data_IF_185938996601
#
_entry.id   IF_185938996601
#
_cell.length_a   1.000
_cell.length_b   1.000
_cell.length_c   1.000
_cell.angle_alpha   90.00
_cell.angle_beta   90.00
_cell.angle_gamma   90.00
#
_symmetry.space_group_name_H-M   'P 1'
#
loop_
_entity.id
_entity.type
_entity.pdbx_description
1 polymer ?
#
# COMPACT_ATOMS: atom_id res chain seq x y z
N UNK A 1 37.77 -69.19 16.31
CA UNK A 1 36.47 -68.76 17.61
C UNK A 1 35.90 -67.44 17.62
N UNK A 2 34.57 -67.97 17.71
CA UNK A 2 33.20 -66.76 17.70
C UNK A 2 32.57 -66.16 16.26
N UNK A 3 31.90 -66.42 15.10
CA UNK A 3 30.48 -67.07 15.52
C UNK A 3 29.85 -65.12 15.65
N UNK A 4 28.83 -64.76 14.68
CA UNK A 4 28.25 -65.22 13.72
C UNK A 4 26.90 -64.15 13.46
N UNK A 5 26.53 -64.02 12.00
CA UNK A 5 25.35 -64.12 11.64
C UNK A 5 25.43 -63.53 10.30
N UNK A 6 24.90 -64.90 9.31
CA UNK A 6 24.03 -64.54 7.97
C UNK A 6 22.87 -63.80 8.21
N UNK A 7 21.96 -63.01 7.25
CA UNK A 7 21.17 -63.47 6.65
C UNK A 7 20.66 -62.20 5.52
N UNK A 8 20.11 -63.00 4.08
CA UNK A 8 19.50 -62.44 2.98
C UNK A 8 18.66 -61.12 2.37
N UNK A 9 19.73 -61.67 0.68
CA UNK A 9 18.96 -60.66 0.01
C UNK A 9 17.65 -59.80 0.23
N UNK A 10 17.53 -58.76 -0.59
CA UNK A 10 16.00 -58.23 -0.72
C UNK A 10 15.86 -57.78 -2.25
N UNK A 11 15.11 -57.89 -2.77
CA UNK A 11 14.87 -57.97 -4.26
C UNK A 11 14.75 -55.93 -4.66
N UNK A 12 15.50 -55.80 -5.55
CA UNK A 12 14.93 -54.31 -6.03
C UNK A 12 13.53 -54.18 -6.19
N UNK A 13 12.33 -54.04 -6.27
CA UNK A 13 11.44 -53.41 -7.29
C UNK A 13 11.32 -52.12 -7.47
N UNK A 14 11.86 -51.83 -8.78
CA UNK A 14 11.54 -50.42 -9.71
C UNK A 14 10.07 -50.53 -9.58
N UNK A 15 9.98 -49.55 -9.02
CA UNK A 15 8.53 -49.12 -9.68
C UNK A 15 8.76 -47.35 -9.97
N UNK A 16 8.72 -47.14 -11.54
CA UNK A 16 8.38 -45.70 -12.03
C UNK A 16 7.27 -45.53 -11.79
N UNK A 17 7.27 -43.86 -11.40
CA UNK A 17 6.14 -43.11 -10.95
C UNK A 17 6.87 -41.67 -11.86
N UNK A 18 6.32 -41.50 -12.90
CA UNK A 18 6.46 -40.35 -13.54
C UNK A 18 5.03 -39.91 -13.42
N UNK A 19 5.75 -38.59 -12.06
CA UNK A 19 5.16 -37.59 -11.43
C UNK A 19 5.68 -35.87 -12.24
N UNK A 20 4.80 -36.22 -13.18
CA UNK A 20 5.43 -34.26 -13.94
C UNK A 20 4.90 -33.62 -12.68
N UNK A 21 5.55 -33.12 -11.75
CA UNK A 21 4.83 -31.61 -11.20
C UNK A 21 5.21 -30.52 -12.39
N UNK A 22 3.93 -30.46 -12.74
CA UNK A 22 3.47 -29.07 -13.20
C UNK A 22 4.12 -27.94 -11.95
N UNK A 23 5.32 -27.36 -11.92
CA UNK A 23 4.87 -26.36 -10.46
C UNK A 23 4.21 -25.08 -11.22
N UNK A 24 3.23 -24.66 -11.50
CA UNK A 24 2.22 -22.93 -11.51
C UNK A 24 3.14 -22.48 -10.86
N UNK A 25 4.45 -21.42 -11.39
CA UNK A 25 5.12 -20.22 -10.47
C UNK A 25 3.71 -19.08 -10.12
N UNK A 26 2.88 -19.60 -9.10
CA UNK A 26 2.64 -17.90 -8.75
C UNK A 26 3.98 -17.15 -8.77
N UNK A 27 3.67 -16.00 -9.88
CA UNK A 27 4.48 -15.05 -10.00
C UNK A 27 3.70 -14.44 -9.48
N UNK A 28 3.63 -13.79 -7.95
CA UNK A 28 3.57 -12.80 -6.70
C UNK A 28 4.83 -11.75 -7.27
N UNK A 29 4.29 -11.24 -8.53
CA UNK A 29 4.84 -9.95 -8.87
C UNK A 29 4.38 -8.85 -8.71
N UNK A 30 3.98 -8.94 -7.66
CA UNK A 30 3.74 -7.23 -7.09
C UNK A 30 4.86 -6.51 -7.01
N UNK A 31 5.39 -5.64 -7.86
CA UNK A 31 6.63 -4.49 -7.89
C UNK A 31 5.75 -3.51 -7.44
N UNK A 32 6.37 -4.28 -6.41
CA UNK A 32 6.52 -2.81 -5.08
C UNK A 32 7.41 -1.90 -5.43
N UNK A 33 6.71 -0.89 -5.63
CA UNK A 33 7.72 0.69 -6.19
C UNK A 33 8.37 0.51 -4.83
N UNK A 34 9.56 0.46 -5.10
CA UNK A 34 10.69 0.69 -3.82
C UNK A 34 11.18 2.17 -4.11
N UNK A 35 10.24 3.10 -3.83
CA UNK A 35 10.50 4.76 -3.99
C UNK A 35 11.34 4.77 -2.64
N UNK A 36 12.74 4.60 -2.76
CA UNK A 36 13.09 5.30 -1.39
C UNK A 36 12.73 6.99 -1.72
N UNK A 37 11.95 7.73 -0.50
CA UNK A 37 11.61 8.81 -0.90
C UNK A 37 12.57 10.11 -0.35
N UNK A 38 13.39 9.60 0.13
CA UNK A 38 14.09 10.50 1.05
C UNK A 38 15.18 9.83 1.16
N UNK A 39 16.50 10.48 1.30
CA UNK A 39 17.97 10.39 1.66
C UNK A 39 18.83 11.48 3.09
N UNK A 40 18.79 9.93 3.81
CA UNK A 40 19.04 11.11 5.26
C UNK A 40 21.12 10.94 5.24
N UNK A 41 21.07 11.76 5.83
CA UNK A 41 23.42 11.59 6.20
C UNK A 41 23.08 12.28 7.41
N UNK A 42 23.90 11.99 8.37
CA UNK A 42 24.55 12.39 9.67
C UNK A 42 25.63 12.74 9.62
N UNK A 43 26.10 13.55 9.86
CA UNK A 43 27.23 14.70 9.61
C UNK A 43 27.96 14.53 11.06
N UNK A 44 27.48 14.61 12.50
CA UNK A 44 28.18 14.99 13.61
C UNK A 44 27.09 14.45 15.14
N UNK A 45 27.72 14.03 16.22
CA UNK A 45 27.16 14.05 17.26
C UNK A 45 26.43 15.89 17.20
N UNK A 46 25.34 15.84 17.99
CA UNK A 46 24.53 17.34 18.26
C UNK A 46 24.67 17.37 20.25
N UNK A 47 23.45 17.69 20.34
CA UNK A 47 22.74 17.18 22.03
C UNK A 47 22.66 15.91 22.75
N UNK A 48 23.89 15.89 23.58
CA UNK A 48 23.96 14.54 24.31
C UNK A 48 25.07 14.73 25.22
N UNK A 49 24.65 13.08 26.24
CA UNK A 49 26.21 12.96 26.85
C UNK A 49 26.68 11.61 26.71
N UNK A 50 27.86 11.22 27.55
CA UNK A 50 28.09 9.78 27.82
C UNK A 50 27.52 9.14 28.69
N UNK A 51 26.62 8.49 28.65
CA UNK A 51 25.74 7.74 29.59
C UNK A 51 26.57 6.18 29.94
N UNK A 52 27.13 5.74 31.33
CA UNK A 52 27.32 4.34 31.27
C UNK A 52 26.50 3.87 32.32
N UNK A 53 25.95 2.55 31.40
CA UNK A 53 25.10 1.54 31.67
C UNK A 53 25.02 -0.11 31.79
N UNK A 54 24.40 -0.83 31.44
CA UNK A 54 24.34 -2.46 31.35
C UNK A 54 24.20 -2.59 29.87
N UNK A 55 24.76 -2.97 29.04
CA UNK A 55 24.76 -3.09 27.47
C UNK A 55 24.07 -4.76 27.25
N UNK A 56 22.33 -4.74 26.87
CA UNK A 56 21.82 -5.69 26.74
C UNK A 56 22.17 -7.28 25.73
N UNK A 57 23.33 -6.55 24.75
CA UNK A 57 23.83 -7.86 24.11
C UNK A 57 24.85 -8.42 24.83
N UNK A 58 25.69 -7.55 26.01
CA UNK A 58 26.66 -8.18 26.24
C UNK A 58 26.72 -8.47 27.76
N UNK A 59 25.80 -8.36 28.25
CA UNK A 59 25.37 -8.03 30.04
C UNK A 59 26.48 -7.32 30.70
N UNK A 60 27.11 -6.72 30.47
CA UNK A 60 28.77 -5.78 30.59
C UNK A 60 28.20 -4.44 30.79
N UNK A 61 29.13 -3.80 31.62
CA UNK A 61 29.22 -1.94 32.06
C UNK A 61 29.84 -1.65 30.67
N UNK A 62 29.01 -0.87 29.32
CA UNK A 62 29.60 0.11 28.65
C UNK A 62 29.04 1.31 28.65
N UNK A 63 29.85 2.35 28.32
CA UNK A 63 29.54 3.88 28.18
C UNK A 63 29.80 4.32 26.78
N UNK A 64 28.53 5.03 26.04
CA UNK A 64 28.27 5.30 25.00
C UNK A 64 27.30 6.79 24.80
N UNK A 65 28.07 7.61 24.05
CA UNK A 65 26.91 8.93 23.77
C UNK A 65 25.45 8.39 23.07
N UNK A 66 25.01 9.32 24.27
CA UNK A 66 23.50 8.96 24.39
C UNK A 66 23.28 10.33 23.81
N UNK A 67 21.91 10.74 23.12
CA UNK A 67 21.97 12.17 22.21
C UNK A 67 21.16 12.33 20.44
N UNK A 68 21.43 12.95 20.50
CA UNK A 68 21.05 13.69 19.05
C UNK A 68 22.13 13.42 18.08
N UNK A 69 22.21 13.42 17.08
CA UNK A 69 22.99 13.62 15.93
C UNK A 69 22.18 14.74 14.65
N UNK A 70 23.23 15.63 14.39
CA UNK A 70 23.04 16.64 13.33
C UNK A 70 22.67 15.70 11.91
N UNK A 71 22.40 15.99 10.92
CA UNK A 71 22.40 15.63 9.39
C UNK A 71 21.35 16.47 8.65
N UNK A 72 21.44 16.04 7.47
CA UNK A 72 20.50 16.42 6.28
C UNK A 72 19.27 15.40 5.81
N UNK A 73 18.47 15.37 5.42
CA UNK A 73 17.50 15.10 4.96
C UNK A 73 16.92 15.49 3.50
N UNK A 74 17.39 15.27 2.39
CA UNK A 74 17.31 15.55 0.98
C UNK A 74 18.14 17.25 1.10
N UNK A 75 19.10 17.11 2.01
CA UNK A 75 20.05 18.34 1.98
C UNK A 75 19.14 19.51 2.90
N UNK A 76 17.91 19.33 3.82
CA UNK A 76 17.69 19.62 4.67
C UNK A 76 18.30 19.96 5.91
N UNK A 77 18.63 20.81 6.85
CA UNK A 77 19.28 20.43 8.30
C UNK A 77 17.86 19.48 9.00
N UNK A 78 18.35 18.23 9.60
CA UNK A 78 17.58 17.72 10.50
C UNK A 78 18.06 17.21 11.50
N UNK A 79 17.69 16.95 13.06
CA UNK A 79 18.10 16.11 13.98
C UNK A 79 18.01 14.53 13.60
N UNK A 80 18.65 13.45 14.53
CA UNK A 80 18.37 11.92 14.55
C UNK A 80 18.51 11.98 15.57
N UNK A 81 18.10 10.55 16.16
CA UNK A 81 18.10 9.75 17.20
C UNK A 81 18.29 8.23 16.68
N UNK A 82 19.44 7.35 17.54
CA UNK A 82 20.30 5.88 17.24
C UNK A 82 18.71 5.05 17.55
N UNK A 83 18.60 3.97 17.04
CA UNK A 83 17.49 2.79 17.03
C UNK A 83 17.72 1.45 16.82
N UNK A 84 19.27 1.21 16.92
CA UNK A 84 20.43 0.23 16.96
C UNK A 84 21.38 0.39 17.32
N UNK A 85 21.55 -0.10 18.56
CA UNK A 85 22.27 0.01 19.23
C UNK A 85 23.78 -1.13 19.13
N UNK A 86 23.71 -2.17 18.33
CA UNK A 86 24.42 -3.45 18.27
C UNK A 86 25.46 -2.89 17.34
N UNK A 87 25.07 -2.02 16.19
CA UNK A 87 25.77 -1.46 15.04
C UNK A 87 26.27 -0.02 15.27
N UNK A 88 27.61 -0.05 14.82
CA UNK A 88 28.14 1.66 14.40
C UNK A 88 27.41 1.99 13.37
N UNK A 89 27.45 3.67 13.78
CA UNK A 89 27.17 4.25 12.90
C UNK A 89 28.35 4.88 12.10
N UNK A 90 27.90 5.18 11.06
CA UNK A 90 29.17 5.75 9.73
C UNK A 90 28.22 7.19 9.36
N UNK A 91 28.90 8.41 9.86
CA UNK A 91 29.05 9.25 9.36
C UNK A 91 29.37 10.13 7.50
N UNK A 92 28.63 10.74 6.97
CA UNK A 92 28.56 11.09 5.27
C UNK A 92 28.08 10.07 4.28
N UNK A 93 27.66 9.38 5.11
CA UNK A 93 26.79 8.46 4.36
C UNK A 93 25.47 8.74 4.10
N UNK A 94 25.07 7.86 2.82
CA UNK A 94 23.25 8.03 2.40
C UNK A 94 22.81 6.94 3.29
N UNK A 95 21.66 7.11 3.99
CA UNK A 95 20.66 6.12 4.21
C UNK A 95 19.38 6.31 3.82
N UNK A 96 19.01 5.43 3.37
CA UNK A 96 17.68 5.62 2.88
C UNK A 96 16.05 5.20 3.76
N UNK A 97 15.53 6.14 3.77
CA UNK A 97 13.99 5.79 4.19
C UNK A 97 13.53 4.24 4.40
N UNK A 98 12.95 3.65 5.24
CA UNK A 98 12.60 2.58 6.07
C UNK A 98 11.53 2.00 6.72
N UNK A 99 10.43 1.89 6.34
CA UNK A 99 9.36 1.54 7.15
C UNK A 99 9.09 2.84 8.73
N UNK A 100 8.44 2.34 9.42
CA UNK A 100 8.03 3.09 10.77
C UNK A 100 8.84 2.61 11.58
N UNK A 101 8.55 3.36 12.71
CA UNK A 101 9.59 2.99 14.55
C UNK A 101 8.04 2.64 15.32
N UNK A 102 8.19 1.49 15.88
CA UNK A 102 6.82 1.24 17.19
C UNK A 102 6.76 2.72 17.20
N UNK A 103 5.16 2.41 17.53
CA UNK A 103 4.60 3.75 17.77
C UNK A 103 4.77 4.40 19.40
N UNK A 104 5.82 3.72 20.34
CA UNK A 104 6.23 4.11 20.77
C UNK A 104 7.05 4.95 20.83
N UNK A 105 7.92 4.86 20.31
CA UNK A 105 9.33 5.66 19.28
C UNK A 105 8.70 6.55 18.81
N UNK A 106 7.45 6.47 17.92
CA UNK A 106 6.57 8.30 16.94
C UNK A 106 6.39 8.51 18.07
N UNK A 107 5.40 7.99 19.65
CA UNK A 107 4.94 9.00 20.22
C UNK A 107 5.89 9.96 21.44
N UNK A 108 7.17 8.95 21.53
CA UNK A 108 8.16 10.10 22.10
C UNK A 108 8.72 11.29 21.46
N UNK A 109 8.93 10.85 19.69
CA UNK A 109 9.47 11.90 19.39
C UNK A 109 8.48 12.94 18.69
N UNK A 110 7.18 12.70 18.62
CA UNK A 110 6.19 13.91 19.02
C UNK A 110 6.09 15.15 20.03
N UNK A 111 6.49 13.97 21.45
CA UNK A 111 6.26 14.89 22.32
C UNK A 111 7.55 15.31 23.19
N UNK A 112 8.60 15.46 22.74
CA UNK A 112 9.36 15.39 23.59
C UNK A 112 10.66 16.26 22.28
N UNK A 113 11.74 16.56 23.18
CA UNK A 113 12.68 17.14 22.43
C UNK A 113 13.66 16.27 21.55
N UNK A 114 14.09 16.95 20.50
CA UNK A 114 14.31 18.38 20.09
C UNK A 114 12.82 18.89 19.19
N UNK A 115 12.27 17.99 18.78
CA UNK A 115 11.11 18.58 18.28
C UNK A 115 10.25 19.34 18.75
N UNK A 116 9.37 19.35 20.38
CA UNK A 116 8.91 20.05 21.43
C UNK A 116 9.72 20.86 22.34
N UNK A 117 9.69 22.12 22.46
CA UNK A 117 11.03 22.83 23.17
C UNK A 117 11.32 23.12 24.89
N UNK A 118 10.13 22.84 24.71
CA UNK A 118 8.83 23.43 25.87
C UNK A 118 7.70 22.39 26.38
N UNK A 119 8.43 21.82 27.50
CA UNK A 119 7.21 20.55 27.83
C UNK A 119 6.91 20.58 29.27
N UNK A 120 6.29 19.98 30.29
CA UNK A 120 6.37 19.73 31.47
C UNK A 120 7.15 18.59 32.08
N UNK A 121 8.00 18.73 33.12
CA UNK A 121 8.90 17.96 33.44
C UNK A 121 10.50 17.75 32.79
N UNK A 122 10.64 18.68 31.12
CA UNK A 122 11.77 18.86 30.71
C UNK A 122 13.20 18.93 31.14
N UNK A 123 14.10 18.17 31.41
CA UNK A 123 15.37 18.56 32.17
C UNK A 123 15.43 20.27 31.66
N UNK A 124 16.34 21.31 32.69
CA UNK A 124 16.95 22.19 32.01
C UNK A 124 17.95 21.90 31.56
N UNK A 125 18.89 21.40 31.34
CA UNK A 125 19.86 20.52 30.24
C UNK A 125 19.58 19.79 29.38
N UNK A 126 19.46 20.44 27.73
CA UNK A 126 19.16 19.85 26.75
C UNK A 126 20.24 18.66 26.44
N UNK A 127 21.74 18.78 27.09
CA UNK A 127 22.06 17.26 26.83
C UNK A 127 21.74 16.00 27.63
N UNK A 128 21.25 16.50 28.81
CA UNK A 128 20.57 15.68 29.74
C UNK A 128 19.43 15.04 29.29
N UNK A 129 18.60 15.89 28.75
CA UNK A 129 17.12 15.72 27.99
C UNK A 129 16.96 14.79 27.13
N UNK A 130 18.28 15.38 25.82
CA UNK A 130 18.65 14.42 24.87
C UNK A 130 18.94 13.06 25.07
N UNK A 131 20.03 12.57 26.13
CA UNK A 131 20.02 11.46 26.51
C UNK A 131 19.28 10.94 27.30
N UNK A 132 18.55 10.86 27.94
CA UNK A 132 17.57 10.91 28.50
C UNK A 132 16.49 10.49 27.60
N UNK A 133 15.78 10.86 26.48
CA UNK A 133 14.86 10.73 25.54
C UNK A 133 16.06 9.13 24.67
N UNK A 134 17.09 9.30 24.19
CA UNK A 134 17.95 8.24 23.39
C UNK A 134 17.61 6.80 24.35
N UNK A 135 18.01 7.05 25.53
CA UNK A 135 17.61 6.06 26.61
C UNK A 135 16.12 5.36 26.01
N UNK A 136 14.77 6.59 26.55
CA UNK A 136 13.70 5.57 26.48
C UNK A 136 13.52 5.06 24.68
N UNK A 137 13.95 5.89 23.87
CA UNK A 137 14.07 5.25 21.94
C UNK A 137 14.61 3.81 22.37
N UNK A 138 15.77 3.67 23.18
CA UNK A 138 16.43 2.31 23.05
C UNK A 138 15.87 1.54 23.97
N UNK A 139 15.41 2.08 25.06
CA UNK A 139 14.27 0.73 25.96
C UNK A 139 13.19 -0.12 24.41
N UNK A 140 12.86 0.49 23.70
CA UNK A 140 12.10 0.16 22.53
C UNK A 140 12.44 -0.24 21.85
N UNK A 141 13.73 0.23 21.03
CA UNK A 141 14.06 -0.48 19.60
C UNK A 141 15.34 -1.74 20.56
N UNK A 142 16.02 -1.74 21.06
CA UNK A 142 16.82 -2.41 21.58
C UNK A 142 17.16 -3.33 23.26
N UNK A 143 15.97 -3.03 24.02
CA UNK A 143 15.53 -3.71 24.94
C UNK A 143 16.73 -3.00 26.44
N UNK A 144 17.15 -2.24 26.42
CA UNK A 144 18.26 -1.12 27.25
C UNK A 144 16.93 -0.96 28.31
N UNK A 145 18.05 -1.34 29.50
CA UNK A 145 17.39 -1.24 30.56
C UNK A 145 17.72 0.19 31.53
N UNK A 146 17.30 1.19 31.18
CA UNK A 146 17.51 2.65 31.94
C UNK A 146 17.98 2.98 33.33
N UNK A 147 17.17 1.66 34.23
CA UNK A 147 17.30 1.61 35.53
C UNK A 147 18.71 1.10 35.77
N UNK A 148 19.69 0.99 35.01
CA UNK A 148 21.22 0.28 34.81
C UNK A 148 22.07 1.27 34.55
N UNK A 149 21.73 2.65 34.14
CA UNK A 149 22.28 3.93 34.20
C UNK A 149 23.52 4.04 35.58
N UNK A 150 24.16 3.79 35.64
CA UNK A 150 25.20 4.30 36.97
C UNK A 150 25.49 5.28 37.09
N UNK A 151 25.66 6.33 36.00
CA UNK A 151 26.49 7.52 36.37
C UNK A 151 26.06 8.74 36.45
N UNK A 152 24.35 8.79 36.14
CA UNK A 152 23.92 9.68 35.85
C UNK A 152 22.14 9.63 36.13
N UNK A 153 22.22 10.11 37.37
CA UNK A 153 20.57 10.01 38.00
C UNK A 153 18.80 11.10 37.43
N UNK A 154 20.13 11.80 36.88
CA UNK A 154 18.65 12.89 36.29
C UNK A 154 18.25 12.14 35.14
N UNK A 155 19.46 11.56 34.04
CA UNK A 155 18.91 11.37 33.14
C UNK A 155 18.15 9.58 33.19
N UNK A 156 18.55 8.85 33.92
CA UNK A 156 18.19 7.60 34.58
C UNK A 156 16.61 7.83 34.92
N UNK A 157 16.21 8.95 35.77
CA UNK A 157 14.70 9.06 36.15
C UNK A 157 13.98 9.86 35.31
N UNK A 158 14.96 10.43 34.29
CA UNK A 158 14.07 10.91 33.23
C UNK A 158 13.36 10.25 32.47
N UNK A 159 14.82 9.29 31.94
CA UNK A 159 13.94 8.14 30.88
C UNK A 159 12.82 7.32 31.34
N UNK A 160 13.17 6.82 32.49
CA UNK A 160 12.25 6.17 33.14
C UNK A 160 10.89 6.76 32.70
N UNK A 161 10.39 8.42 33.47
CA UNK A 161 9.07 9.09 33.18
C UNK A 161 9.06 8.79 31.83
N UNK A 162 9.58 9.29 30.80
CA UNK A 162 9.48 9.10 29.17
C UNK A 162 8.82 7.57 29.11
N UNK A 163 9.59 6.49 29.96
CA UNK A 163 9.22 5.22 29.13
C UNK A 163 7.71 4.72 29.44
N UNK A 164 7.27 5.15 31.11
CA UNK A 164 6.46 5.16 31.40
C UNK A 164 5.31 5.92 30.51
N UNK A 165 5.15 6.75 29.81
CA UNK A 165 4.39 8.16 29.57
C UNK A 165 4.41 7.57 27.75
N UNK A 166 4.86 6.92 27.38
CA UNK A 166 5.10 6.67 25.93
C UNK A 166 4.17 5.14 25.98
N UNK A 167 4.72 4.14 26.97
CA UNK A 167 3.96 2.89 27.44
C UNK A 167 2.32 3.18 26.92
N UNK A 168 2.46 4.40 28.05
CA UNK A 168 0.78 4.42 28.25
C UNK A 168 -0.58 5.16 27.31
N UNK A 169 0.63 6.08 26.34
CA UNK A 169 -0.12 6.98 25.72
C UNK A 169 0.14 6.98 24.08
N UNK A 170 0.93 5.83 23.58
CA UNK A 170 0.99 5.75 21.98
C UNK A 170 -0.05 5.09 21.34
N UNK A 171 -1.31 4.99 21.52
CA UNK A 171 -2.11 4.81 20.78
C UNK A 171 -2.75 5.77 19.34
N UNK A 172 -2.12 6.85 19.38
CA UNK A 172 -2.79 7.92 18.82
C UNK A 172 -1.80 8.55 17.85
N UNK A 173 -0.37 8.18 17.21
CA UNK A 173 0.09 8.53 16.37
C UNK A 173 0.40 7.65 14.85
N UNK A 174 0.19 8.03 13.87
CA UNK A 174 0.54 7.23 12.86
C UNK A 174 0.49 8.88 11.24
N UNK A 175 1.76 8.75 11.20
CA UNK A 175 2.53 10.22 10.28
C UNK A 175 1.82 9.67 8.61
N UNK A 176 1.65 10.46 7.73
CA UNK A 176 1.56 10.49 6.19
C UNK A 176 3.07 10.06 5.56
N UNK A 177 2.40 9.41 4.13
CA UNK A 177 2.95 9.04 3.74
C UNK A 177 3.07 8.37 2.23
N UNK A 178 2.00 8.78 1.54
CA UNK A 178 1.82 8.74 0.09
C UNK A 178 0.92 9.68 0.01
N UNK A 179 1.12 10.24 -1.80
CA UNK A 179 0.18 10.65 -2.99
C UNK A 179 0.06 9.76 -3.77
N UNK A 180 -1.38 9.83 -4.15
CA UNK A 180 -1.97 8.98 -5.19
C UNK A 180 -3.16 9.82 -6.19
N UNK A 181 -2.65 9.72 -7.81
CA UNK A 181 -3.34 10.83 -8.85
C UNK A 181 -4.34 9.72 -9.49
N UNK A 182 -5.78 9.52 -9.22
CA UNK A 182 -6.52 8.15 -9.83
C UNK A 182 -7.63 9.17 -11.17
N UNK A 183 -6.72 8.78 -11.93
CA UNK A 183 -7.66 9.42 -13.29
C UNK A 183 -8.99 8.16 -13.50
N UNK A 184 -10.08 8.73 -13.79
CA UNK A 184 -11.53 7.63 -14.20
C UNK A 184 -10.64 6.62 -15.72
N UNK A 185 -10.16 7.15 -16.00
CA UNK A 185 -9.65 7.12 -17.64
C UNK A 185 -8.61 7.47 -18.01
N UNK A 186 -7.77 6.77 -18.65
CA UNK A 186 -6.30 6.99 -19.34
C UNK A 186 -6.36 7.86 -20.81
N UNK A 187 -7.44 7.64 -21.39
CA UNK A 187 -7.67 7.87 -22.85
C UNK A 187 -8.63 8.79 -22.81
N UNK A 188 -8.74 9.62 -23.93
CA UNK A 188 -10.07 10.68 -24.01
C UNK A 188 -10.08 11.03 -25.33
N UNK A 189 -11.03 11.02 -25.60
CA UNK A 189 -11.18 11.99 -27.05
C UNK A 189 -11.17 13.17 -26.80
N UNK A 190 -10.59 13.61 -28.78
CA UNK A 190 -9.94 15.58 -28.53
C UNK A 190 -11.28 16.02 -28.02
N UNK A 191 -10.44 17.33 -27.12
CA UNK A 191 -11.81 18.31 -26.82
C UNK A 191 -12.58 17.51 -25.69
N UNK A 192 -12.47 16.61 -25.20
CA UNK A 192 -13.31 16.21 -23.82
C UNK A 192 -12.33 16.06 -22.93
N UNK A 193 -12.86 16.82 -21.51
CA UNK A 193 -11.96 17.40 -20.20
C UNK A 193 -11.62 15.88 -19.23
N UNK A 194 -10.57 15.73 -19.26
CA UNK A 194 -10.01 14.86 -18.31
C UNK A 194 -10.72 15.64 -16.74
N UNK A 195 -11.27 14.44 -15.87
CA UNK A 195 -11.23 14.47 -14.80
C UNK A 195 -10.56 13.53 -13.70
N UNK A 196 -9.93 13.89 -12.42
CA UNK A 196 -8.88 13.52 -12.02
C UNK A 196 -9.07 13.89 -10.22
N UNK A 197 -8.65 12.82 -9.46
CA UNK A 197 -8.62 12.96 -7.90
C UNK A 197 -6.91 12.85 -7.32
N UNK A 198 -6.75 13.61 -6.77
CA UNK A 198 -5.39 13.17 -5.27
C UNK A 198 -5.63 12.91 -4.24
N UNK A 199 -5.20 11.86 -3.85
CA UNK A 199 -5.36 11.66 -2.31
C UNK A 199 -3.77 11.43 -2.24
N UNK A 200 -3.81 12.09 -0.65
CA UNK A 200 -2.66 11.64 0.53
C UNK A 200 -3.83 10.95 1.37
N UNK A 201 -2.37 9.61 1.72
CA UNK A 201 -2.58 8.40 3.02
C UNK A 201 -1.14 8.75 3.41
N UNK A 202 -1.42 8.41 4.92
CA UNK A 202 -0.47 7.86 5.85
C UNK A 202 -0.36 6.35 5.66
N UNK A 203 1.34 6.33 5.93
CA UNK A 203 1.42 4.62 6.12
C UNK A 203 0.72 3.46 6.46
N UNK A 204 -0.44 3.61 7.08
CA UNK A 204 -1.49 2.87 7.33
C UNK A 204 -2.29 2.97 5.80
N UNK A 205 -2.43 3.53 5.29
CA UNK A 205 -3.48 3.90 4.05
C UNK A 205 -4.57 4.68 4.51
N UNK A 206 -4.35 5.09 5.72
CA UNK A 206 -5.52 6.20 6.40
C UNK A 206 -5.25 7.39 5.57
N UNK A 207 -6.81 8.45 5.35
CA UNK A 207 -6.67 9.51 4.71
C UNK A 207 -5.77 10.74 5.54
N UNK A 208 -4.98 11.84 5.12
CA UNK A 208 -4.28 12.71 5.53
C UNK A 208 -5.35 14.09 5.02
N UNK A 209 -6.11 14.75 5.68
CA UNK A 209 -6.69 15.98 5.55
C UNK A 209 -5.67 17.20 6.04
N UNK A 210 -6.01 18.41 5.02
CA UNK A 210 -5.11 19.51 5.49
C UNK A 210 -3.65 19.51 4.56
N UNK A 211 -4.04 18.04 3.37
CA UNK A 211 -1.72 18.25 2.84
C UNK A 211 -2.29 19.43 2.00
N UNK A 212 -1.74 20.32 1.42
CA UNK A 212 -1.53 21.28 0.39
C UNK A 212 -1.00 20.46 -0.84
N UNK A 213 -1.70 19.92 -1.46
CA UNK A 213 -1.11 19.37 -3.17
C UNK A 213 -1.07 20.75 -4.31
N UNK A 214 0.35 20.67 -4.95
CA UNK A 214 0.77 21.87 -6.03
C UNK A 214 0.53 20.47 -7.46
N UNK A 215 0.12 21.21 -8.25
CA UNK A 215 -0.51 20.77 -9.88
C UNK A 215 0.58 20.77 -10.60
N UNK A 216 1.28 20.42 -12.03
CA UNK A 216 1.64 20.90 -13.26
C UNK A 216 0.81 19.65 -14.27
N UNK A 217 1.33 19.88 -15.46
CA UNK A 217 1.23 19.31 -16.86
C UNK A 217 2.08 19.54 -17.74
N UNK A 218 2.71 19.01 -18.56
CA UNK A 218 3.38 19.33 -19.47
C UNK A 218 2.60 19.55 -21.00
N UNK A 219 1.26 19.25 -21.05
CA UNK A 219 0.03 19.41 -21.85
C UNK A 219 -1.34 19.92 -21.41
N UNK A 220 -1.95 20.77 -21.81
CA UNK A 220 -3.33 21.21 -21.45
C UNK A 220 -3.04 22.13 -20.65
N UNK A 221 -4.45 22.68 -19.76
CA UNK A 221 -4.33 23.74 -18.88
C UNK A 221 -5.24 22.56 -17.74
N UNK A 222 -4.69 23.16 -16.09
CA UNK A 222 -5.09 22.52 -15.44
C UNK A 222 -6.78 23.49 -14.70
N UNK A 223 -7.94 23.09 -13.90
CA UNK A 223 -8.37 23.79 -13.65
C UNK A 223 -8.04 24.54 -12.39
N UNK A 224 -6.83 24.29 -11.62
CA UNK A 224 -6.04 24.09 -10.80
C UNK A 224 -4.80 24.08 -10.44
N UNK A 225 -4.08 25.02 -10.15
CA UNK A 225 -2.34 24.23 -9.59
C UNK A 225 -2.35 24.11 -8.34
N UNK A 226 -3.17 24.85 -7.53
CA UNK A 226 -2.86 24.08 -5.84
C UNK A 226 -4.21 23.79 -5.04
N UNK A 227 -4.26 22.92 -4.51
CA UNK A 227 -5.54 22.50 -3.50
C UNK A 227 -5.41 21.65 -2.72
N UNK A 228 -6.27 21.82 -1.29
CA UNK A 228 -5.61 21.12 0.26
C UNK A 228 -7.09 19.68 0.02
N UNK A 229 -6.61 19.37 0.63
CA UNK A 229 -7.20 17.36 0.82
C UNK A 229 -8.30 17.71 1.86
N UNK A 230 -9.08 16.94 1.86
CA UNK A 230 -10.27 17.33 2.52
C UNK A 230 -9.99 15.78 3.53
N UNK A 231 -11.17 15.75 4.69
CA UNK A 231 -11.53 14.96 5.60
C UNK A 231 -10.76 13.56 5.18
N UNK A 232 -11.21 13.19 4.01
CA UNK A 232 -11.14 11.44 3.64
C UNK A 232 -9.64 11.88 2.15
N UNK A 233 -9.06 13.06 2.80
CA UNK A 233 -7.69 12.79 2.16
C UNK A 233 -7.77 13.25 0.73
N UNK A 234 -8.48 13.70 0.02
CA UNK A 234 -9.08 13.97 -1.08
C UNK A 234 -8.93 15.21 -1.34
N UNK A 235 -8.33 15.20 -2.74
CA UNK A 235 -8.08 16.74 -3.29
C UNK A 235 -8.81 16.84 -4.73
N UNK A 236 -9.60 17.47 -5.01
CA UNK A 236 -10.14 17.48 -6.11
C UNK A 236 -11.79 17.47 -6.48
N UNK A 237 -12.72 17.33 -7.46
CA UNK A 237 -12.27 17.04 -8.46
C UNK A 237 -11.13 18.08 -9.30
N UNK A 238 -10.11 17.58 -10.05
CA UNK A 238 -9.58 18.72 -10.56
C UNK A 238 -9.79 17.99 -12.44
N UNK A 239 -9.72 19.20 -13.11
CA UNK A 239 -10.23 18.90 -14.48
C UNK A 239 -9.12 19.53 -15.67
N UNK A 240 -8.80 18.28 -16.36
CA UNK A 240 -7.51 19.09 -17.25
C UNK A 240 -7.97 18.78 -18.71
N UNK A 241 -7.97 20.24 -19.30
CA UNK A 241 -8.90 20.65 -20.47
C UNK A 241 -7.38 20.39 -21.71
N UNK A 242 -7.47 19.97 -23.05
CA UNK A 242 -6.91 20.08 -23.83
C UNK A 242 -7.74 19.76 -25.13
N UNK A 243 -7.34 20.58 -26.26
CA UNK A 243 -8.15 20.53 -27.60
C UNK A 243 -7.11 19.92 -28.85
N UNK A 244 -6.89 19.51 -28.64
CA UNK A 244 -5.32 18.43 -29.81
C UNK A 244 -5.06 17.08 -29.16
N UNK A 245 -4.55 16.37 -29.77
CA UNK A 245 -4.44 15.19 -29.96
C UNK A 245 -2.55 14.83 -29.02
N UNK A 246 -2.36 14.19 -27.82
CA UNK A 246 -1.40 14.28 -27.29
C UNK A 246 -1.11 13.53 -26.13
N UNK A 247 -0.25 13.24 -25.29
CA UNK A 247 -0.04 12.67 -23.86
C UNK A 247 0.50 13.59 -22.74
N UNK A 248 -0.65 13.91 -22.23
CA UNK A 248 -0.21 14.78 -20.92
C UNK A 248 0.22 14.11 -19.93
N UNK A 249 1.76 14.25 -18.88
CA UNK A 249 1.80 14.29 -17.44
C UNK A 249 1.72 14.84 -16.52
N UNK A 250 0.50 14.61 -15.73
CA UNK A 250 0.28 15.53 -14.81
C UNK A 250 1.00 14.69 -13.61
N UNK A 251 1.54 15.83 -13.29
CA UNK A 251 2.39 15.57 -11.84
C UNK A 251 1.58 16.41 -10.11
N UNK A 252 1.85 15.91 -9.52
CA UNK A 252 0.83 16.48 -8.02
C UNK A 252 2.71 16.41 -7.18
N UNK A 253 2.58 17.22 -6.58
CA UNK A 253 3.56 18.07 -5.46
C UNK A 253 2.67 17.79 -4.44
N UNK A 254 2.92 17.24 -3.29
CA UNK A 254 3.09 17.77 -1.81
C UNK A 254 4.25 17.77 -1.29
N UNK A 255 4.10 19.12 -0.04
CA UNK A 255 5.23 18.72 1.03
C UNK A 255 4.53 17.90 2.13
N UNK A 256 4.88 16.73 1.88
CA UNK A 256 4.84 15.46 2.64
C UNK A 256 5.58 15.76 4.01
N UNK A 257 5.06 16.14 5.18
CA UNK A 257 5.66 16.46 6.41
C UNK A 257 6.69 14.60 6.45
N UNK A 258 7.90 14.53 6.14
CA UNK A 258 8.41 13.45 6.82
C UNK A 258 8.51 13.48 8.37
N UNK A 259 7.47 12.56 8.97
CA UNK A 259 6.99 12.48 10.28
C UNK A 259 8.88 12.27 11.16
N UNK A 260 8.78 12.84 12.15
CA UNK A 260 9.74 11.72 13.36
C UNK A 260 9.32 10.83 13.79
N UNK A 261 9.78 9.49 13.54
CA UNK A 261 9.91 7.84 13.99
C UNK A 261 9.56 7.37 12.39
N UNK A 262 10.17 8.32 11.28
CA UNK A 262 10.61 7.45 10.30
C UNK A 262 12.20 7.41 10.34
N UNK A 263 12.28 5.26 10.14
CA UNK A 263 13.05 4.71 10.30
C UNK A 263 14.12 5.18 8.97
N UNK A 264 15.56 5.47 9.03
CA UNK A 264 16.32 5.28 7.91
C UNK A 264 17.61 4.19 8.42
N UNK A 265 17.98 3.24 7.13
CA UNK A 265 18.94 2.44 7.24
C UNK A 265 20.09 2.79 6.34
N UNK A 266 21.36 2.08 6.28
CA UNK A 266 22.34 1.97 5.29
C UNK A 266 22.56 1.90 4.37
N UNK A 267 22.80 2.78 3.41
CA UNK A 267 22.30 2.19 2.07
C UNK A 267 23.34 1.03 1.44
N UNK A 268 24.08 0.82 1.78
CA UNK A 268 24.86 -0.38 1.34
C UNK A 268 25.49 -1.18 2.43
N UNK A 269 24.56 -1.42 3.71
CA UNK A 269 24.84 -2.44 4.48
C UNK A 269 23.72 -2.16 5.70
N UNK A 270 22.51 -2.09 5.64
CA UNK A 270 21.07 -1.83 6.36
C UNK A 270 21.37 -2.97 7.33
N UNK A 271 22.02 -4.33 7.18
CA UNK A 271 21.95 -4.74 8.66
C UNK A 271 23.19 -4.50 9.38
N UNK A 272 24.37 -4.01 9.15
CA UNK A 272 25.56 -4.06 9.42
C UNK A 272 25.75 -2.59 9.63
N UNK A 273 24.72 -1.82 10.03
CA UNK A 273 24.97 -0.50 10.36
C UNK A 273 24.08 0.19 11.20
N UNK A 274 24.42 1.34 12.05
CA UNK A 274 23.55 2.02 12.73
C UNK A 274 22.09 2.31 12.02
N UNK A 275 20.94 1.98 12.30
CA UNK A 275 19.51 2.47 11.98
C UNK A 275 19.61 3.44 12.74
N UNK A 276 18.66 4.81 12.11
CA UNK A 276 18.02 6.13 12.26
C UNK A 276 17.22 5.97 12.87
N UNK A 277 16.37 7.01 13.06
CA UNK A 277 15.35 7.71 13.30
C UNK A 277 14.96 9.00 13.48
N UNK A 278 14.40 9.77 12.45
CA UNK A 278 14.02 11.28 12.60
C UNK A 278 13.37 12.09 13.33
N UNK A 279 14.52 12.83 14.19
CA UNK A 279 13.70 13.20 15.60
C UNK A 279 13.34 14.67 15.40
N UNK A 280 12.99 15.59 14.61
CA UNK A 280 12.39 16.26 14.07
C UNK A 280 11.75 16.51 12.86
N UNK A 281 10.79 16.88 12.77
CA UNK A 281 10.14 16.75 10.96
C UNK A 281 10.10 17.66 10.45
N UNK A 282 10.87 16.55 8.73
CA UNK A 282 11.07 17.68 7.83
C UNK A 282 10.19 17.77 7.05
N UNK A 283 10.09 18.74 6.12
CA UNK A 283 9.62 18.86 4.44
C UNK A 283 9.44 17.87 3.89
N UNK A 284 9.57 16.96 2.98
CA UNK A 284 10.05 16.72 1.82
C UNK A 284 8.86 16.31 0.55
N UNK A 285 9.44 16.79 -0.71
CA UNK A 285 8.68 17.10 -1.92
C UNK A 285 8.34 15.33 -2.44
N UNK A 286 6.80 14.58 -2.18
CA UNK A 286 6.75 13.47 -2.65
C UNK A 286 5.87 14.17 -4.40
N UNK A 287 6.40 13.57 -5.27
CA UNK A 287 6.01 13.69 -6.41
C UNK A 287 5.44 12.35 -7.02
N UNK A 288 4.47 12.37 -7.32
CA UNK A 288 3.60 11.77 -8.31
C UNK A 288 3.51 11.87 -9.98
N UNK A 289 3.21 10.63 -10.85
CA UNK A 289 2.99 11.17 -11.70
C UNK A 289 1.70 10.06 -12.25
N UNK A 290 1.34 10.76 -13.37
CA UNK A 290 -0.49 10.20 -13.80
C UNK A 290 0.04 10.68 -15.27
N UNK A 291 -0.18 9.70 -16.71
CA UNK A 291 -1.10 10.09 -17.76
C UNK A 291 -1.91 10.17 -18.33
N UNK A 292 -2.27 11.05 -19.32
CA UNK A 292 -3.61 11.30 -19.62
C UNK A 292 -3.38 11.15 -21.14
N UNK A 293 -3.99 10.47 -21.96
CA UNK A 293 -3.53 10.42 -23.80
C UNK A 293 -5.41 11.23 -24.31
N UNK A 294 -5.03 12.46 -25.49
CA UNK A 294 -5.97 13.19 -26.01
C UNK A 294 -5.74 11.96 -27.75
N UNK A 295 -6.84 11.35 -27.95
CA UNK A 295 -6.92 10.81 -29.04
C UNK A 295 -8.07 10.84 -30.41
N UNK A 296 -7.74 11.11 -31.40
CA UNK A 296 -9.19 11.25 -32.62
C UNK A 296 -9.94 9.86 -32.20
N UNK A 297 -11.15 9.64 -32.12
CA UNK A 297 -12.33 8.60 -32.20
C UNK A 297 -12.16 8.11 -33.40
N UNK A 298 -11.91 6.93 -33.33
CA UNK A 298 -12.17 6.46 -35.04
C UNK A 298 -13.63 6.17 -35.27
N UNK A 299 -13.95 6.34 -36.51
CA UNK A 299 -15.10 5.90 -37.17
C UNK A 299 -15.45 5.02 -36.89
N UNK A 300 -15.14 3.48 -36.79
CA UNK A 300 -15.64 2.57 -36.20
C UNK A 300 -15.31 1.91 -34.70
N UNK A 301 -15.33 1.15 -34.28
CA UNK A 301 -15.43 0.62 -32.55
C UNK A 301 -14.63 0.87 -32.01
N UNK A 302 -14.89 1.99 -30.61
CA UNK A 302 -13.94 2.79 -30.20
C UNK A 302 -13.77 2.12 -28.69
N UNK A 303 -12.76 1.47 -29.05
CA UNK A 303 -12.49 0.43 -27.62
C UNK A 303 -11.40 1.37 -26.98
N UNK A 304 -10.75 2.31 -27.19
CA UNK A 304 -9.75 3.19 -26.30
C UNK A 304 -11.02 3.89 -25.19
N UNK A 305 -10.04 4.50 -23.79
CA UNK A 305 -10.59 4.77 -22.57
C UNK A 305 -11.35 3.93 -22.04
N UNK A 306 -11.59 2.45 -21.74
CA UNK A 306 -12.03 1.85 -21.55
C UNK A 306 -10.93 0.80 -20.43
N UNK A 307 -11.53 0.86 -19.14
CA UNK A 307 -11.03 0.50 -18.13
C UNK A 307 -11.07 -0.67 -17.59
N UNK A 308 -10.57 -2.02 -16.68
CA UNK A 308 -11.25 -2.91 -16.37
C UNK A 308 -9.74 -2.86 -15.18
N UNK A 309 -10.20 -3.52 -13.84
CA UNK A 309 -9.39 -4.41 -13.34
C UNK A 309 -9.66 -6.26 -12.89
N UNK A 310 -8.76 -6.74 -12.68
CA UNK A 310 -8.53 -8.03 -12.48
C UNK A 310 -9.11 -7.86 -11.15
N UNK A 311 -9.46 -9.28 -10.48
CA UNK A 311 -9.62 -9.72 -9.25
C UNK A 311 -8.81 -9.10 -7.92
N UNK A 312 -7.56 -9.45 -8.62
CA UNK A 312 -6.21 -9.04 -7.86
C UNK A 312 -6.29 -7.71 -7.42
N UNK A 313 -6.50 -6.77 -8.75
CA UNK A 313 -6.89 -5.10 -8.53
C UNK A 313 -7.41 -4.97 -7.75
N UNK A 314 -8.83 -5.59 -7.78
CA UNK A 314 -10.19 -5.03 -6.83
C UNK A 314 -10.33 -5.63 -5.31
N UNK A 315 -9.01 -6.10 -5.15
CA UNK A 315 -8.71 -7.38 -3.32
C UNK A 315 -7.80 -6.13 -3.29
N UNK A 316 -6.99 -5.51 -3.84
CA UNK A 316 -5.57 -4.94 -3.22
C UNK A 316 -6.00 -3.56 -2.47
N UNK A 317 -5.27 -3.60 -1.23
CA UNK A 317 -5.24 -2.58 -0.76
C UNK A 317 -5.70 -1.19 -1.23
N UNK A 318 -6.35 -0.09 -0.31
CA UNK A 318 -6.83 1.32 -0.58
C UNK A 318 -5.59 2.19 -0.64
N UNK A 319 -4.56 1.59 -1.06
CA UNK A 319 -3.12 2.86 -1.55
C UNK A 319 -2.70 2.56 -2.40
N UNK A 320 -3.60 1.24 -3.21
CA UNK A 320 -3.43 1.25 -4.61
C UNK A 320 -4.41 2.26 -5.06
N UNK A 321 -4.36 2.31 -6.69
CA UNK A 321 -5.46 2.24 -7.56
C UNK A 321 -6.32 2.35 -7.41
N UNK A 322 -7.07 0.68 -7.62
CA UNK A 322 -8.24 0.16 -7.94
C UNK A 322 -8.66 -0.03 -6.12
N UNK A 323 -7.89 -0.22 -5.39
CA UNK A 323 -8.17 -0.56 -3.89
C UNK A 323 -8.69 0.87 -3.82
N UNK A 324 -8.31 2.11 -3.96
CA UNK A 324 -8.57 3.41 -3.42
C UNK A 324 -9.96 3.59 -4.61
N UNK A 325 -10.23 3.59 -5.62
CA UNK A 325 -11.28 3.51 -6.64
C UNK A 325 -12.36 2.96 -5.69
N UNK A 326 -12.05 1.57 -5.53
CA UNK A 326 -13.32 0.67 -4.62
C UNK A 326 -13.66 1.43 -3.36
N UNK A 327 -12.51 1.38 -2.43
CA UNK A 327 -13.01 2.29 -1.18
C UNK A 327 -14.31 4.02 -1.62
N UNK A 328 -13.70 4.73 -1.78
CA UNK A 328 -13.68 5.56 -2.14
C UNK A 328 -15.35 5.80 -3.04
N UNK A 329 -15.63 4.98 -3.93
CA UNK A 329 -17.02 5.29 -4.27
C UNK A 329 -18.33 4.28 -4.69
N UNK A 330 -17.97 2.67 -3.50
CA UNK A 330 -18.34 1.73 -3.05
C UNK A 330 -19.70 1.65 -3.04
N UNK A 331 -20.20 3.10 -1.98
CA UNK A 331 -21.59 3.20 -1.23
C UNK A 331 -22.45 4.51 -2.61
N UNK A 332 -21.49 5.13 -3.69
CA UNK A 332 -22.61 5.69 -4.84
C UNK A 332 -22.42 4.18 -5.53
N UNK A 333 -21.89 3.46 -6.18
CA UNK A 333 -22.48 2.44 -7.11
C UNK A 333 -22.92 1.40 -6.79
N UNK A 334 -22.64 1.14 -5.29
CA UNK A 334 -23.52 -0.12 -4.46
C UNK A 334 -23.96 0.15 -3.71
N UNK A 335 -25.06 1.00 -3.43
CA UNK A 335 -25.98 1.92 -2.53
C UNK A 335 -26.17 0.54 -1.27
N UNK A 336 -26.69 -0.52 -2.19
CA UNK A 336 -27.48 -1.75 -0.92
C UNK A 336 -26.28 -2.89 -0.84
N UNK A 337 -24.90 -2.33 -1.13
CA UNK A 337 -24.17 -3.37 -1.38
C UNK A 337 -24.04 -4.16 -2.75
N UNK A 338 -22.74 -4.91 -2.82
CA UNK A 338 -22.74 -5.71 -4.29
C UNK A 338 -23.47 -7.50 -4.01
N UNK A 339 -24.46 -7.30 -5.01
CA UNK A 339 -25.15 -8.67 -4.98
C UNK A 339 -24.17 -9.61 -6.06
N UNK A 340 -23.95 -11.19 -6.00
CA UNK A 340 -23.74 -11.77 -7.30
C UNK A 340 -24.69 -12.80 -6.93
N UNK A 341 -25.25 -13.69 -7.95
CA UNK A 341 -26.06 -15.05 -7.80
C UNK A 341 -27.49 -15.36 -8.34
N UNK A 342 -28.11 -16.14 -8.59
CA UNK A 342 -29.53 -16.29 -8.72
C UNK A 342 -29.91 -16.93 -7.48
N UNK A 343 -30.62 -18.28 -7.31
CA UNK A 343 -31.24 -19.09 -6.15
C UNK A 343 -30.53 -18.92 -4.94
N UNK A 344 -29.13 -18.75 -5.23
CA UNK A 344 -28.20 -18.62 -3.79
C UNK A 344 -27.25 -17.32 -4.40
N UNK A 345 -27.40 -16.62 -3.23
CA UNK A 345 -26.41 -15.00 -3.62
C UNK A 345 -25.48 -15.28 -2.78
N UNK A 346 -24.05 -14.36 -2.86
CA UNK A 346 -23.50 -13.54 -2.36
C UNK A 346 -24.09 -12.54 -2.24
N UNK A 347 -23.53 -11.67 -0.92
CA UNK A 347 -23.69 -10.40 -0.69
C UNK A 347 -22.70 -9.72 0.01
N UNK A 348 -21.94 -8.61 -0.59
CA UNK A 348 -20.83 -7.85 0.08
C UNK A 348 -21.33 -6.68 0.21
N UNK A 349 -21.49 -6.08 1.49
CA UNK A 349 -22.16 -4.76 2.06
C UNK A 349 -21.41 -3.81 1.94
N UNK A 350 -20.38 -3.69 2.17
CA UNK A 350 -18.81 -2.82 2.18
C UNK A 350 -17.71 -3.09 1.19
N UNK A 351 -17.46 -1.75 0.66
CA UNK A 351 -15.64 -2.26 -0.04
C UNK A 351 -14.76 -3.32 0.67
N UNK A 352 -14.33 -2.84 2.76
CA UNK A 352 -13.36 -3.92 2.73
C UNK A 352 -14.33 -5.22 3.07
N UNK A 353 -15.72 -5.33 2.63
CA UNK A 353 -16.16 -6.67 2.50
C UNK A 353 -15.47 -7.26 0.77
N UNK A 354 -15.59 -6.55 0.02
CA UNK A 354 -14.89 -6.92 -1.24
C UNK A 354 -13.39 -7.08 -1.51
N UNK A 355 -13.14 -6.12 -0.32
CA UNK A 355 -11.28 -5.99 -0.10
C UNK A 355 -11.16 -7.79 0.20
N UNK A 356 -11.75 -7.67 1.53
CA UNK A 356 -11.35 -9.18 2.44
C UNK A 356 -12.03 -9.97 1.37
N UNK A 357 -13.16 -10.15 0.61
CA UNK A 357 -13.18 -11.32 -0.32
C UNK A 357 -12.28 -11.92 -1.45
N UNK A 358 -11.91 -10.83 -2.08
CA UNK A 358 -10.89 -10.73 -3.39
C UNK A 358 -9.51 -10.57 -2.74
N UNK A 359 -8.34 -11.61 -3.48
CA UNK A 359 -9.03 -12.49 -4.83
C UNK A 359 -9.37 -13.70 -4.38
N UNK A 360 -10.13 -14.67 -5.08
CA UNK A 360 -10.36 -15.99 -4.93
C UNK A 360 -9.56 -16.97 -5.81
N UNK A 361 -9.31 -18.09 -5.39
CA UNK A 361 -8.67 -19.52 -5.76
C UNK A 361 -9.42 -20.79 -5.93
N UNK A 362 -8.85 -21.76 -6.21
CA UNK A 362 -9.64 -23.06 -6.34
C UNK A 362 -10.46 -23.35 -7.75
N UNK A 363 -11.25 -24.45 -7.46
CA UNK A 363 -11.53 -24.83 -8.60
C UNK A 363 -13.59 -24.17 -8.78
N UNK A 364 -13.87 -23.52 -10.20
CA UNK A 364 -14.96 -23.07 -10.41
C UNK A 364 -16.23 -23.90 -10.30
N UNK A 365 -17.25 -23.47 -9.52
CA UNK A 365 -18.70 -23.87 -8.88
C UNK A 365 -19.47 -22.79 -8.57
N UNK A 366 -20.63 -23.19 -8.51
CA UNK A 366 -21.91 -23.35 -7.89
C UNK A 366 -21.72 -22.43 -5.82
N UNK A 367 -22.78 -21.66 -5.88
CA UNK A 367 -23.29 -21.45 -4.50
C UNK A 367 -24.12 -22.78 -4.18
N UNK A 368 -23.82 -23.21 -2.57
CA UNK A 368 -24.42 -24.33 -2.62
C UNK A 368 -25.47 -23.60 -1.27
N UNK A 369 -25.57 -21.97 -1.06
CA UNK A 369 -26.10 -21.97 0.36
C UNK A 369 -25.60 -20.02 -0.12
N UNK A 370 -26.69 -19.53 0.36
CA UNK A 370 -26.49 -17.59 0.86
C UNK A 370 -25.43 -17.42 1.34
N UNK A 371 -24.64 -16.34 1.07
CA UNK A 371 -23.60 -16.09 1.90
C UNK A 371 -23.21 -14.38 2.20
N UNK A 372 -23.21 -13.64 3.03
CA UNK A 372 -23.25 -12.29 3.21
C UNK A 372 -21.83 -11.83 4.14
N UNK A 373 -20.69 -11.20 3.29
CA UNK A 373 -19.74 -10.66 3.95
C UNK A 373 -18.98 -11.84 4.52
N UNK A 374 -18.79 -12.72 3.29
CA UNK A 374 -17.38 -14.24 3.91
C UNK A 374 -16.48 -13.64 3.13
N UNK A 375 -15.16 -14.50 3.64
CA UNK A 375 -13.81 -14.71 2.79
C UNK A 375 -13.76 -15.33 2.29
N UNK A 376 -14.68 -16.91 1.90
CA UNK A 376 -14.41 -17.73 0.81
C UNK A 376 -15.81 -18.15 0.63
N UNK A 377 -16.17 -18.77 -0.75
CA UNK A 377 -17.74 -19.59 -0.95
C UNK A 377 -16.92 -21.26 -1.60
N UNK A 378 -18.10 -21.72 -1.61
CA UNK A 378 -18.39 -22.63 -2.34
C UNK A 378 -18.36 -22.86 -4.23
N UNK A 379 -18.01 -21.82 -4.56
CA UNK A 379 -17.76 -21.25 -6.19
C UNK A 379 -16.15 -21.38 -6.26
N UNK A 380 -15.71 -20.77 -5.53
CA UNK A 380 -14.13 -20.96 -5.79
C UNK A 380 -13.74 -19.55 -7.08
N UNK A 381 -12.84 -19.87 -7.48
CA UNK A 381 -12.22 -18.63 -8.63
C UNK A 381 -13.44 -17.84 -9.21
N UNK A 382 -14.51 -18.92 -9.89
CA UNK A 382 -15.49 -18.55 -10.00
C UNK A 382 -16.62 -16.97 -10.11
N UNK A 383 -16.56 -17.45 -8.59
CA UNK A 383 -17.12 -15.89 -6.93
C UNK A 383 -16.28 -14.58 -7.37
N UNK A 384 -14.66 -15.23 -7.19
CA UNK A 384 -13.81 -13.92 -7.45
C UNK A 384 -13.85 -13.14 -8.92
N UNK A 385 -13.95 -14.09 -9.70
CA UNK A 385 -13.83 -13.09 -11.30
C UNK A 385 -15.57 -12.13 -11.28
N UNK A 386 -16.41 -13.11 -11.00
CA UNK A 386 -17.55 -12.87 -11.27
C UNK A 386 -18.28 -11.31 -10.16
N UNK A 387 -17.56 -11.22 -8.83
CA UNK A 387 -17.73 -9.83 -7.97
C UNK A 387 -16.60 -9.12 -8.90
N UNK A 388 -15.23 -9.42 -9.21
CA UNK A 388 -14.52 -8.58 -9.98
C UNK A 388 -15.37 -7.84 -11.77
N UNK A 389 -16.09 -8.99 -12.23
CA UNK A 389 -16.19 -8.22 -13.39
C UNK A 389 -17.92 -7.13 -13.44
N UNK A 390 -18.62 -7.77 -11.58
CA UNK A 390 -19.42 -6.91 -11.93
C UNK A 390 -19.44 -5.58 -11.09
N UNK A 391 -18.24 -5.58 -10.34
CA UNK A 391 -17.32 -4.21 -10.25
C UNK A 391 -16.57 -3.71 -11.37
N UNK A 392 -16.32 -3.98 -12.22
CA UNK A 392 -15.90 -3.49 -14.11
C UNK A 392 -16.90 -2.84 -14.23
N UNK A 393 -18.11 -3.59 -14.71
CA UNK A 393 -19.74 -2.96 -15.17
C UNK A 393 -20.18 -2.16 -14.26
N UNK A 394 -20.04 -1.97 -12.86
CA UNK A 394 -21.09 -1.26 -12.26
C UNK A 394 -20.15 0.04 -12.00
N UNK A 395 -18.89 0.12 -11.63
CA UNK A 395 -18.00 1.61 -11.74
C UNK A 395 -17.72 2.20 -13.10
N UNK A 396 -18.12 0.97 -14.31
CA UNK A 396 -18.01 2.03 -15.60
C UNK A 396 -19.52 2.47 -16.16
N UNK A 397 -20.14 2.11 -15.47
CA UNK A 397 -21.96 2.53 -15.46
C UNK A 397 -22.18 3.95 -14.89
N UNK A 398 -21.42 4.05 -13.86
CA UNK A 398 -21.50 5.19 -12.75
C UNK A 398 -20.51 6.04 -13.19
N UNK A 399 -19.63 5.87 -14.41
CA UNK A 399 -18.96 7.40 -14.94
C UNK A 399 -17.73 7.02 -13.79
N UNK A 400 -17.06 6.14 -12.81
CA UNK A 400 -16.06 6.07 -11.94
C UNK A 400 -14.40 5.37 -12.77
N UNK A 401 -15.16 5.02 -13.63
CA UNK A 401 -14.40 3.88 -14.34
C UNK A 401 -14.57 4.04 -16.23
N UNK A 402 -13.09 4.49 -17.01
CA UNK A 402 -13.55 4.51 -18.36
C UNK A 402 -14.12 5.82 -18.74
N UNK A 403 -13.69 6.44 -19.42
CA UNK A 403 -14.53 7.95 -20.15
C UNK A 403 -15.33 7.32 -21.34
N UNK A 404 -15.94 6.55 -21.24
CA UNK A 404 -16.47 5.86 -22.88
C UNK A 404 -17.61 6.29 -22.59
N UNK A 405 -18.80 6.80 -23.69
CA UNK A 405 -20.00 7.01 -24.02
C UNK A 405 -20.85 5.65 -23.66
N UNK A 406 -20.07 4.69 -24.80
CA UNK A 406 -20.60 3.39 -24.67
C UNK A 406 -20.09 2.48 -23.32
N UNK A 407 -21.28 1.54 -22.52
CA UNK A 407 -20.16 1.01 -21.61
C UNK A 407 -19.87 0.03 -21.76
N UNK A 408 -19.12 -0.45 -20.92
CA UNK A 408 -18.48 -1.65 -20.55
C UNK A 408 -19.65 -2.74 -20.60
N UNK A 409 -20.62 -2.38 -19.44
CA UNK A 409 -21.85 -3.61 -19.93
C UNK A 409 -22.65 -4.14 -21.27
N UNK A 410 -22.27 -2.77 -22.02
CA UNK A 410 -23.43 -3.18 -23.24
C UNK A 410 -22.04 -3.19 -24.49
N UNK A 411 -21.00 -4.07 -24.56
CA UNK A 411 -19.67 -4.07 -25.57
C UNK A 411 -19.69 -5.45 -25.73
N UNK A 412 -20.11 -6.15 -27.06
CA UNK A 412 -19.81 -7.74 -27.46
C UNK A 412 -18.91 -8.38 -27.16
N UNK A 413 -18.98 -9.56 -26.68
CA UNK A 413 -17.70 -10.49 -26.45
C UNK A 413 -17.31 -10.71 -28.00
N UNK A 414 -15.85 -10.66 -28.55
CA UNK A 414 -15.55 -10.69 -29.51
C UNK A 414 -15.28 -12.34 -30.19
N UNK A 415 -14.98 -13.15 -28.88
CA UNK A 415 -14.18 -14.59 -29.47
C UNK A 415 -15.00 -15.40 -28.27
N UNK A 416 -14.67 -16.63 -28.68
CA UNK A 416 -15.03 -18.02 -27.70
C UNK A 416 -16.53 -18.10 -27.87
N UNK A 417 -16.97 -18.77 -26.41
CA UNK A 417 -18.33 -19.67 -26.34
C UNK A 417 -18.84 -18.65 -26.05
N UNK A 418 -19.23 -17.56 -26.18
CA UNK A 418 -19.88 -16.35 -25.43
C UNK A 418 -19.78 -14.99 -26.50
N UNK A 419 -19.27 -16.09 -27.79
CA UNK A 419 -19.16 -14.30 -28.96
C UNK A 419 -20.85 -13.88 -29.10
N UNK A 420 -20.76 -12.52 -29.52
CA UNK A 420 -21.76 -11.73 -29.36
C UNK A 420 -22.68 -11.54 -28.49
N UNK A 421 -22.39 -12.03 -27.11
CA UNK A 421 -23.28 -11.94 -26.17
C UNK A 421 -22.50 -10.29 -25.76
N UNK A 422 -23.35 -9.44 -25.42
CA UNK A 422 -23.08 -8.19 -24.19
C UNK A 422 -22.17 -8.61 -23.12
N UNK A 423 -21.36 -7.74 -22.78
CA UNK A 423 -21.02 -8.25 -21.33
C UNK A 423 -22.30 -8.62 -19.96
N UNK A 424 -23.29 -7.37 -20.16
CA UNK A 424 -24.25 -7.58 -19.55
C UNK A 424 -24.98 -9.21 -19.55
N UNK A 425 -25.36 -9.94 -21.34
CA UNK A 425 -25.91 -10.74 -21.27
C UNK A 425 -25.30 -11.85 -20.53
N UNK A 426 -23.94 -12.08 -20.94
CA UNK A 426 -22.81 -12.91 -20.16
C UNK A 426 -22.98 -12.92 -18.99
N UNK A 427 -22.80 -11.83 -17.61
CA UNK A 427 -22.95 -11.63 -16.42
C UNK A 427 -24.55 -12.22 -15.96
N UNK A 428 -25.36 -11.93 -16.59
CA UNK A 428 -26.90 -12.60 -16.28
C UNK A 428 -26.95 -13.56 -16.39
N UNK A 429 -26.27 -14.17 -17.07
CA UNK A 429 -26.28 -15.94 -17.64
C UNK A 429 -25.25 -16.33 -16.20
N UNK A 430 -24.01 -16.10 -16.26
CA UNK A 430 -22.94 -16.22 -15.10
C UNK A 430 -23.68 -16.22 -13.47
N UNK A 431 -24.15 -14.86 -13.27
CA UNK A 431 -24.97 -15.19 -11.58
C UNK A 431 -25.86 -16.00 -11.93
N UNK A 432 -26.92 -16.51 -12.97
CA UNK A 432 -27.70 -17.52 -12.78
C UNK A 432 -27.09 -19.13 -12.72
N UNK A 433 -25.68 -19.20 -13.49
CA UNK A 433 -24.81 -20.33 -13.25
C UNK A 433 -24.47 -20.60 -11.82
N UNK A 434 -24.06 -19.32 -11.48
CA UNK A 434 -23.12 -19.26 -10.01
C UNK A 434 -24.06 -19.30 -8.76
N UNK A 435 -25.48 -19.03 -9.04
CA UNK A 435 -26.64 -18.98 -8.11
C UNK A 435 -27.34 -20.51 -7.68
N UNK A 436 -26.91 -21.80 -8.81
CA UNK A 436 -27.24 -22.76 -8.77
C UNK A 436 -28.59 -22.98 -9.80
N UNK A 437 -28.58 -22.30 -10.82
CA UNK A 437 -29.40 -22.14 -12.04
C UNK A 437 -29.06 -22.70 -12.88
N UNK A 438 -29.54 -22.52 -14.02
CA UNK A 438 -28.83 -23.67 -15.66
C UNK A 438 -27.85 -22.53 -15.99
N UNK A 439 -27.19 -23.80 -16.65
CA UNK A 439 -25.64 -23.33 -17.32
C UNK A 439 -25.71 -23.08 -18.68
N UNK A 440 -27.06 -23.18 -19.11
CA UNK A 440 -27.07 -22.66 -20.62
C UNK A 440 -26.43 -23.75 -21.56
N UNK A 441 -25.72 -25.02 -20.91
CA UNK A 441 -25.41 -25.84 -22.01
C UNK A 441 -23.73 -25.56 -21.96
N UNK A 442 -23.65 -24.67 -21.23
CA UNK A 442 -21.61 -24.05 -20.89
C UNK A 442 -21.66 -25.09 -19.73
N UNK A 443 -20.25 -24.69 -19.08
CA UNK A 443 -19.49 -25.48 -18.04
C UNK A 443 -18.97 -23.98 -17.30
N UNK A 444 -18.77 -24.68 -15.46
CA UNK A 444 -18.15 -23.35 -14.84
C UNK A 444 -16.99 -22.57 -15.36
N UNK A 445 -15.71 -23.69 -15.80
CA UNK A 445 -14.92 -23.15 -16.36
C UNK A 445 -14.75 -22.24 -17.65
N UNK A 446 -15.39 -22.59 -18.53
CA UNK A 446 -15.69 -21.51 -19.85
C UNK A 446 -16.31 -20.25 -19.22
N UNK A 447 -17.37 -20.12 -18.12
CA UNK A 447 -17.53 -19.35 -17.77
C UNK A 447 -16.80 -18.11 -17.05
N UNK A 448 -15.72 -18.69 -16.07
CA UNK A 448 -14.74 -18.49 -15.20
C UNK A 448 -14.14 -17.97 -16.57
N UNK A 449 -13.35 -18.05 -17.67
CA UNK A 449 -12.50 -18.59 -18.60
C UNK A 449 -12.50 -16.58 -19.17
N UNK A 450 -14.27 -16.34 -19.57
CA UNK A 450 -14.88 -15.39 -20.16
C UNK A 450 -14.72 -14.27 -19.08
N UNK A 451 -15.09 -14.83 -17.98
CA UNK A 451 -15.45 -13.52 -17.18
C UNK A 451 -13.85 -12.78 -16.83
N UNK A 452 -12.88 -13.69 -16.49
CA UNK A 452 -10.95 -13.70 -16.80
C UNK A 452 -10.86 -12.78 -17.81
N UNK A 453 -11.04 -12.94 -19.05
CA UNK A 453 -11.01 -12.69 -20.42
C UNK A 453 -11.23 -10.82 -19.90
N UNK A 454 -12.60 -10.84 -19.83
CA UNK A 454 -13.37 -9.80 -19.66
C UNK A 454 -12.55 -8.95 -18.88
N UNK A 455 -12.35 -9.20 -17.17
CA UNK A 455 -11.71 -8.17 -16.48
C UNK A 455 -10.17 -8.46 -17.11
N UNK A 456 -9.62 -8.61 -17.59
CA UNK A 456 -8.06 -8.67 -18.21
C UNK A 456 -7.93 -7.55 -19.20
N UNK A 457 -9.12 -7.55 -20.38
CA UNK A 457 -9.39 -7.23 -21.74
C UNK A 457 -8.69 -5.36 -21.29
N UNK A 458 -9.29 -4.69 -20.04
CA UNK A 458 -8.99 -3.48 -20.27
C UNK A 458 -7.61 -3.11 -19.50
N UNK A 459 -7.46 -3.83 -18.41
CA UNK A 459 -6.71 -4.11 -17.41
C UNK A 459 -5.52 -2.81 -17.24
N UNK A 460 -5.72 -2.12 -15.86
CA UNK A 460 -5.12 -0.96 -15.92
C UNK A 460 -5.81 0.65 -17.35
N UNK A 461 -6.86 0.12 -18.08
CA UNK A 461 -6.47 0.90 -19.34
C UNK A 461 -5.20 1.01 -19.77
N UNK A 462 -4.36 0.13 -19.93
CA UNK A 462 -3.25 0.19 -21.00
C UNK A 462 -3.46 -1.20 -21.16
N UNK A 463 -4.20 -1.82 -21.41
CA UNK A 463 -4.17 -3.02 -22.37
C UNK A 463 -5.62 -3.08 -23.05
N UNK A 464 -5.51 -3.62 -24.24
CA UNK A 464 -6.83 -4.07 -25.21
C UNK A 464 -6.27 -5.27 -25.62
N UNK A 465 -7.30 -6.06 -25.25
CA UNK A 465 -6.89 -7.82 -25.93
C UNK A 465 -7.77 -7.93 -26.68
N UNK A 466 -8.78 -7.11 -27.34
CA UNK A 466 -10.01 -7.71 -28.90
C UNK A 466 -11.35 -7.22 -28.50
#
# INVERSE_FOLDING_TARGET
MRFLKIFTALLTISFLMNTAFLAQTVKSGGSYIKNYTSIAKVSNTADGTNISYTNPYTNSSASNFAGTFNGTLNSNAVKFYCIDLRNSLEFNKDYWDENSTPSQITYILNNYFPYKTSYTGKLSDNNKEAAAIQFAIWYFSDDVLANTISNNNDVKNRALAIIADATSNHNNVVPLETLLIIPPAKSYTTGTPATFEVYALDLNGNPVQNAQVQLSTNLGTLSTTTITTNVNGQAGPITLTYSGVGIATIKAKTTVQIPQGTRYVHKTSPDGKQKLVLATPSADLKEVSATVEWYNKPIDCDTKGYTTFTQGGWGSPSNSGPGKIREANFSLVFPSGLVIGGNYKLTLTTATAVKNFLPQGSTAGAFTQNYSNVTSTSAGVLAGQLVALKMNVGYDAAGKLGSNTTKLGDLQIASGPFVSYTVNQFLALAETAIGGGSLSGFTFSQINDAATAINENFDNGTVDNG
#
